data_IF_834507004579
#
_entry.id   IF_834507004579
#
_cell.length_a   1.000
_cell.length_b   1.000
_cell.length_c   1.000
_cell.angle_alpha   90.00
_cell.angle_beta   90.00
_cell.angle_gamma   90.00
#
_symmetry.space_group_name_H-M   'P 1'
#
loop_
_entity.id
_entity.type
_entity.pdbx_description
1 polymer ?
#
# COMPACT_ATOMS: atom_id res chain seq x y z
N UNK A 1 8.51 -4.09 -4.75
CA UNK A 1 8.89 -3.80 -3.90
C UNK A 1 8.32 -2.21 -4.55
N UNK A 2 7.07 -1.57 -3.63
CA UNK A 2 6.50 -0.13 -4.39
C UNK A 2 7.54 0.57 -4.03
N UNK A 3 8.10 1.58 -4.70
CA UNK A 3 9.17 2.05 -4.76
C UNK A 3 9.13 3.48 -5.76
N UNK A 4 9.13 4.58 -5.21
CA UNK A 4 9.00 5.90 -6.38
C UNK A 4 10.31 5.70 -6.64
N UNK A 5 9.86 6.45 -8.24
CA UNK A 5 11.28 5.98 -9.94
C UNK A 5 12.43 6.64 -9.00
N UNK A 6 13.48 6.42 -8.83
CA UNK A 6 14.70 6.77 -8.40
C UNK A 6 15.10 7.41 -6.98
N UNK A 7 13.69 6.69 -6.28
CA UNK A 7 14.22 6.77 -4.60
C UNK A 7 14.00 7.71 -3.97
N UNK A 8 12.81 8.68 -4.94
CA UNK A 8 11.93 10.13 -4.49
C UNK A 8 11.24 9.80 -2.92
N UNK A 9 10.68 10.95 -2.42
CA UNK A 9 9.57 10.34 -1.74
C UNK A 9 8.65 10.42 -1.92
N UNK A 10 7.84 9.30 -1.40
CA UNK A 10 6.51 9.01 -1.95
C UNK A 10 5.48 9.86 -0.87
N UNK A 11 6.09 9.49 0.50
CA UNK A 11 5.31 10.87 0.87
C UNK A 11 6.24 12.00 1.66
N UNK A 12 5.57 13.03 1.11
CA UNK A 12 6.33 14.81 0.86
C UNK A 12 5.54 15.13 2.31
N UNK A 13 4.53 15.22 2.86
CA UNK A 13 3.73 15.65 3.85
C UNK A 13 2.78 14.77 4.37
N UNK A 14 2.19 15.29 5.77
CA UNK A 14 1.98 14.40 6.76
C UNK A 14 0.44 13.99 6.18
N UNK A 15 -0.15 14.96 4.79
CA UNK A 15 -1.53 14.34 4.34
C UNK A 15 -1.25 13.44 3.68
N UNK A 16 0.30 12.91 3.14
CA UNK A 16 0.15 11.80 2.47
C UNK A 16 -0.08 10.51 2.85
N UNK A 17 0.42 10.66 4.15
CA UNK A 17 0.46 9.70 5.34
C UNK A 17 -0.55 9.09 5.60
N UNK A 18 -1.80 10.33 5.54
CA UNK A 18 -3.30 9.91 5.67
C UNK A 18 -3.90 9.12 5.20
N UNK A 19 -3.53 10.21 3.54
CA UNK A 19 -3.93 9.07 2.08
C UNK A 19 -3.85 7.70 2.31
N UNK A 20 -2.66 7.49 2.33
CA UNK A 20 -2.16 6.02 2.37
C UNK A 20 -2.52 5.13 3.00
N UNK A 21 -2.80 5.82 4.86
CA UNK A 21 -3.57 4.87 5.79
C UNK A 21 -5.35 5.03 5.78
N UNK A 22 -5.93 5.87 4.95
CA UNK A 22 -7.33 5.24 4.78
C UNK A 22 -7.65 4.66 3.57
N UNK A 23 -6.51 4.59 2.58
CA UNK A 23 -6.42 3.67 1.66
C UNK A 23 -6.29 1.95 1.82
N UNK A 24 -5.48 2.06 3.59
CA UNK A 24 -4.68 1.06 3.61
C UNK A 24 -6.38 0.31 4.76
N UNK A 25 -6.99 1.03 4.52
CA UNK A 25 -8.30 0.81 5.70
C UNK A 25 -9.19 0.74 4.74
N UNK A 26 -9.21 0.96 3.51
CA UNK A 26 -10.69 0.25 2.49
C UNK A 26 -10.13 -0.96 1.50
N UNK A 27 -9.08 -1.09 1.84
CA UNK A 27 -8.65 -2.56 0.97
C UNK A 27 -8.99 -3.81 0.86
N UNK A 28 -8.75 -3.80 2.36
CA UNK A 28 -9.47 -5.36 2.94
C UNK A 28 -10.82 -5.77 2.01
N UNK A 29 -11.68 -4.29 2.38
CA UNK A 29 -13.14 -4.97 2.40
C UNK A 29 -13.37 -4.78 0.86
N UNK A 30 -12.66 -4.00 0.38
CA UNK A 30 -12.59 -4.35 -1.45
C UNK A 30 -12.44 -5.32 -2.22
N UNK A 31 -11.58 -5.68 -1.63
CA UNK A 31 -11.07 -6.88 -2.22
C UNK A 31 -10.93 -8.33 -1.76
N UNK A 32 -12.09 -8.10 -0.96
CA UNK A 32 -11.82 -9.28 0.34
C UNK A 32 -10.39 -10.07 1.10
N UNK A 33 -9.46 -9.54 0.72
CA UNK A 33 -8.36 -9.45 1.42
C UNK A 33 -7.76 -8.73 2.87
N UNK A 34 -6.83 -9.70 3.62
CA UNK A 34 -6.56 -9.09 4.68
C UNK A 34 -4.99 -8.61 5.45
N UNK A 35 -5.45 -7.61 5.15
CA UNK A 35 -3.93 -6.97 5.63
C UNK A 35 -2.85 -7.34 6.80
N UNK A 36 -1.84 -7.94 7.17
CA UNK A 36 -1.63 -8.07 8.11
C UNK A 36 -0.63 -7.43 9.10
N UNK A 37 0.26 -6.70 8.00
CA UNK A 37 1.06 -5.65 8.51
C UNK A 37 1.52 -5.06 7.20
N UNK A 38 2.04 -3.47 7.70
CA UNK A 38 2.35 -2.69 6.57
C UNK A 38 3.58 -2.12 7.66
N UNK A 39 4.46 -1.49 7.00
CA UNK A 39 6.15 -0.23 6.89
C UNK A 39 5.87 0.86 5.80
N UNK A 40 5.39 2.02 6.77
CA UNK A 40 5.40 2.99 5.54
C UNK A 40 6.55 4.30 5.84
N UNK A 41 7.45 3.76 5.17
CA UNK A 41 8.63 5.00 4.77
C UNK A 41 8.61 6.13 3.90
N UNK A 42 9.51 7.16 3.94
CA UNK A 42 9.48 8.62 3.23
C UNK A 42 9.30 8.07 1.46
N UNK A 43 10.20 7.22 1.44
CA UNK A 43 10.49 6.73 -0.17
C UNK A 43 10.12 5.27 -0.54
N UNK A 44 9.73 4.42 0.25
CA UNK A 44 8.73 3.27 0.05
C UNK A 44 7.72 2.49 1.01
N UNK A 45 7.18 1.75 0.68
CA UNK A 45 6.24 0.85 1.67
C UNK A 45 6.43 -0.80 1.93
N UNK A 46 6.27 -1.83 3.19
CA UNK A 46 6.26 -3.01 2.42
C UNK A 46 4.17 -3.39 3.36
N UNK A 47 4.13 -4.09 2.75
CA UNK A 47 2.29 -4.65 3.39
C UNK A 47 2.64 -6.42 3.00
N UNK A 48 2.18 -6.93 3.58
CA UNK A 48 1.71 -8.27 3.95
C UNK A 48 0.11 -8.41 3.77
N UNK A 49 0.16 -9.19 3.22
CA UNK A 49 -1.37 -9.48 2.60
C UNK A 49 -1.97 -10.86 2.38
N UNK A 50 -3.19 -11.31 3.09
CA UNK A 50 -3.63 -12.67 2.88
C UNK A 50 -4.99 -12.48 1.23
N UNK A 51 -5.06 -13.27 0.90
CA UNK A 51 -6.06 -13.93 -0.09
C UNK A 51 -6.12 -14.88 -0.58
N UNK A 52 -7.16 -15.12 -0.82
CA UNK A 52 -7.33 -16.49 -1.42
C UNK A 52 -7.19 -16.63 -3.17
N UNK A 53 -7.25 -14.95 -3.71
CA UNK A 53 -6.79 -15.13 -5.17
C UNK A 53 -5.67 -14.91 -5.02
N UNK A 54 -4.87 -15.00 -5.95
CA UNK A 54 -3.70 -14.72 -6.09
C UNK A 54 -3.13 -13.45 -7.04
N UNK A 55 -4.26 -13.64 -7.94
CA UNK A 55 -4.58 -11.68 -9.13
C UNK A 55 -4.66 -10.85 -8.23
N UNK A 56 -5.56 -11.05 -6.85
CA UNK A 56 -5.80 -9.92 -5.99
C UNK A 56 -4.10 -9.60 -5.11
N UNK A 57 -3.53 -10.33 -4.92
CA UNK A 57 -1.93 -10.23 -3.99
C UNK A 57 -1.36 -9.55 -5.45
N UNK A 58 -1.12 -9.95 -6.75
CA UNK A 58 -0.38 -9.41 -7.63
C UNK A 58 -1.04 -7.80 -7.87
N UNK A 59 -2.43 -7.59 -7.59
CA UNK A 59 -2.71 -6.14 -7.68
C UNK A 59 -2.16 -5.21 -6.67
N UNK A 60 -2.35 -5.63 -5.17
CA UNK A 60 -2.20 -4.96 -3.67
C UNK A 60 -0.85 -4.75 -3.97
N UNK A 61 0.13 -5.85 -4.45
CA UNK A 61 1.52 -5.13 -4.50
C UNK A 61 1.92 -4.28 -4.97
N UNK A 62 1.21 -3.36 -6.03
CA UNK A 62 1.83 -2.26 -7.09
C UNK A 62 0.44 -1.12 -7.03
N UNK A 63 0.28 -1.17 -5.85
CA UNK A 63 -1.01 0.13 -5.52
C UNK A 63 -0.50 1.41 -5.26
N UNK A 64 -0.44 2.14 -6.64
CA UNK A 64 0.22 3.39 -6.09
C UNK A 64 -1.07 4.64 -5.70
N UNK A 65 -0.22 5.84 -5.10
CA UNK A 65 -0.72 6.96 -4.45
C UNK A 65 -0.99 7.90 -5.67
N UNK A 66 -2.61 8.25 -6.33
CA UNK A 66 -2.97 8.89 -7.44
C UNK A 66 -2.84 10.42 -6.49
#
# INVERSE_FOLDING_TARGET
MSRSNGGDAIIRIHQDRQRFLGLLEELPGRFRAELYAFVLMDNHYHQIHRSRSAEVLAMLRNFTLT
#
